data_IF_145139545992
#
_entry.id   IF_145139545992
#
_cell.length_a   1.000
_cell.length_b   1.000
_cell.length_c   1.000
_cell.angle_alpha   90.00
_cell.angle_beta   90.00
_cell.angle_gamma   90.00
#
_symmetry.space_group_name_H-M   'P 1'
#
loop_
_entity.id
_entity.type
_entity.pdbx_description
1 polymer ?
#
# COMPACT_ATOMS: atom_id res chain seq x y z
N UNK A 1 -12.08 -5.31 -2.61
CA UNK A 1 -10.91 -5.07 -2.36
C UNK A 1 -10.37 -4.01 -2.11
N UNK A 2 -9.63 -3.66 -0.79
CA UNK A 2 -9.00 -2.25 -0.89
C UNK A 2 -7.62 -2.42 -1.26
N UNK A 3 -7.53 -2.60 -2.56
CA UNK A 3 -6.12 -2.73 -3.25
C UNK A 3 -5.01 -1.44 -3.51
N UNK A 4 -4.11 -1.98 -2.41
CA UNK A 4 -2.85 -0.82 -2.01
C UNK A 4 -2.10 -0.69 -3.18
N UNK A 5 -2.63 -0.82 -4.40
CA UNK A 5 -1.72 -0.60 -5.40
C UNK A 5 -1.23 1.15 -5.88
N UNK A 6 -1.30 1.56 -4.94
CA UNK A 6 -1.55 3.42 -4.36
C UNK A 6 -0.45 4.14 -6.19
N UNK A 7 0.78 3.69 -6.12
CA UNK A 7 1.53 3.98 -7.54
C UNK A 7 1.57 2.83 -8.04
N UNK A 8 1.08 1.61 -8.59
CA UNK A 8 1.28 0.89 -9.06
C UNK A 8 0.52 0.66 -10.47
N UNK A 9 0.54 1.96 -10.81
CA UNK A 9 -1.00 2.66 -12.16
C UNK A 9 -0.52 1.91 -13.58
N UNK A 10 -1.24 2.03 -14.23
CA UNK A 10 -0.60 1.80 -15.83
C UNK A 10 0.31 2.28 -16.38
N UNK A 11 1.06 3.86 -16.17
CA UNK A 11 2.05 4.75 -16.48
C UNK A 11 3.18 3.61 -16.10
N UNK A 12 3.44 3.04 -15.27
CA UNK A 12 4.58 2.28 -14.48
C UNK A 12 5.02 1.07 -15.19
N UNK A 13 3.76 0.59 -15.59
CA UNK A 13 4.03 -0.86 -16.03
C UNK A 13 4.38 -0.27 -17.65
N UNK A 14 3.86 0.30 -18.13
CA UNK A 14 3.91 1.08 -19.52
C UNK A 14 5.08 1.46 -19.68
N UNK A 15 6.19 2.30 -18.47
CA UNK A 15 7.36 2.91 -18.96
C UNK A 15 8.31 1.48 -18.30
N UNK A 16 7.89 0.19 -17.92
CA UNK A 16 8.55 -1.16 -17.20
C UNK A 16 9.28 -0.90 -16.37
N UNK A 17 8.51 0.15 -15.23
CA UNK A 17 9.21 0.07 -13.96
C UNK A 17 9.12 -0.83 -12.69
N UNK A 18 8.24 -1.85 -13.38
CA UNK A 18 7.65 -2.59 -12.49
C UNK A 18 8.74 -3.63 -12.47
N UNK A 19 9.69 -4.76 -11.02
CA UNK A 19 10.28 -5.23 -11.71
C UNK A 19 9.96 -6.87 -11.36
N UNK A 20 10.85 -7.99 -11.70
CA UNK A 20 10.55 -9.17 -11.89
C UNK A 20 9.47 -9.26 -10.25
N UNK A 21 9.37 -10.05 -10.05
CA UNK A 21 8.80 -10.30 -8.19
C UNK A 21 9.66 -11.39 -7.66
N UNK A 22 9.67 -11.28 -6.48
CA UNK A 22 10.77 -12.02 -5.74
C UNK A 22 9.88 -13.39 -5.88
N UNK A 23 8.60 -13.27 -5.87
CA UNK A 23 7.97 -14.85 -5.77
C UNK A 23 7.13 -14.08 -7.38
N UNK A 24 7.44 -15.19 -8.41
CA UNK A 24 6.79 -15.48 -9.58
C UNK A 24 5.49 -15.71 -9.19
N UNK A 25 4.53 -14.90 -9.88
CA UNK A 25 3.47 -15.63 -10.14
C UNK A 25 3.05 -16.23 -11.41
N UNK A 26 4.07 -16.47 -12.04
CA UNK A 26 3.97 -16.85 -13.26
C UNK A 26 4.28 -18.22 -13.28
N UNK A 27 3.85 -19.60 -13.35
CA UNK A 27 4.15 -21.11 -13.92
C UNK A 27 5.87 -21.15 -14.55
N UNK A 28 6.53 -21.71 -13.75
CA UNK A 28 8.13 -21.75 -14.28
C UNK A 28 8.35 -20.09 -14.85
N UNK A 29 8.28 -19.09 -14.10
CA UNK A 29 8.80 -17.63 -14.55
C UNK A 29 10.45 -17.51 -14.03
N UNK A 30 10.80 -18.52 -13.29
CA UNK A 30 12.14 -18.61 -12.94
C UNK A 30 13.07 -18.85 -13.93
N UNK A 31 12.52 -19.65 -14.67
CA UNK A 31 13.63 -20.23 -16.06
C UNK A 31 13.45 -19.41 -17.00
N UNK A 32 12.59 -18.10 -17.15
CA UNK A 32 12.42 -17.16 -18.62
C UNK A 32 13.29 -16.73 -18.65
N UNK A 33 13.90 -16.13 -19.64
CA UNK A 33 14.95 -15.48 -19.91
C UNK A 33 14.84 -13.79 -19.34
N UNK A 34 15.72 -13.16 -18.52
CA UNK A 34 15.03 -12.16 -17.81
C UNK A 34 14.24 -10.61 -18.68
N UNK A 35 14.18 -10.68 -19.70
CA UNK A 35 14.07 -9.60 -20.88
C UNK A 35 12.46 -10.15 -20.96
N UNK A 36 12.00 -11.09 -21.36
CA UNK A 36 10.58 -12.12 -21.33
C UNK A 36 10.05 -11.83 -19.74
N UNK A 37 10.65 -12.52 -18.92
CA UNK A 37 10.02 -12.50 -17.53
C UNK A 37 10.10 -10.66 -16.77
N UNK A 38 10.53 -9.25 -17.30
CA UNK A 38 10.02 -7.98 -16.90
C UNK A 38 9.17 -7.66 -18.03
N UNK A 39 9.07 -8.16 -19.44
CA UNK A 39 8.19 -8.06 -20.29
C UNK A 39 6.41 -8.28 -20.10
N UNK A 40 6.74 -10.04 -19.13
CA UNK A 40 5.74 -10.27 -18.84
C UNK A 40 5.21 -9.83 -17.40
N UNK A 41 6.03 -9.05 -16.69
CA UNK A 41 5.45 -8.65 -15.43
C UNK A 41 4.89 -7.04 -15.57
N UNK A 42 5.09 -6.62 -16.70
CA UNK A 42 4.46 -4.97 -17.35
C UNK A 42 4.03 -5.04 -18.19
N UNK A 43 3.49 -6.27 -18.95
CA UNK A 43 2.40 -6.28 -19.60
C UNK A 43 1.63 -6.96 -19.26
N UNK A 44 1.15 -8.04 -18.48
CA UNK A 44 0.17 -9.04 -18.21
C UNK A 44 -0.59 -8.32 -17.29
N UNK A 45 -0.89 -6.98 -16.76
CA UNK A 45 -1.84 -6.37 -15.60
C UNK A 45 -3.13 -5.95 -16.68
N UNK A 46 -2.07 -4.83 -17.70
CA UNK A 46 -3.41 -4.54 -18.83
C UNK A 46 -3.98 -5.68 -19.67
N UNK A 47 -3.60 -6.66 -19.90
CA UNK A 47 -3.89 -7.70 -20.65
C UNK A 47 -4.79 -8.73 -20.01
N UNK A 48 -4.21 -9.16 -18.83
CA UNK A 48 -4.67 -10.42 -18.81
C UNK A 48 -6.50 -10.07 -18.50
N UNK A 49 -7.13 -11.24 -17.91
CA UNK A 49 -9.00 -10.94 -17.33
C UNK A 49 -8.88 -12.14 -16.18
N UNK A 50 -7.87 -11.76 -15.18
CA UNK A 50 -7.76 -12.59 -14.27
C UNK A 50 -8.78 -11.82 -13.27
N UNK A 51 -9.71 -12.51 -12.45
CA UNK A 51 -10.69 -12.51 -11.64
C UNK A 51 -12.03 -11.21 -12.30
N UNK A 52 -11.42 -10.93 -13.74
CA UNK A 52 -12.71 -10.20 -14.12
C UNK A 52 -14.13 -11.15 -14.91
N UNK A 53 -14.02 -12.32 -14.61
CA UNK A 53 -15.00 -13.12 -15.34
C UNK A 53 -16.52 -12.97 -14.39
N UNK A 54 -16.52 -12.78 -13.30
CA UNK A 54 -17.79 -12.81 -12.26
C UNK A 54 -17.66 -11.27 -12.02
N UNK A 55 -17.00 -10.17 -12.40
CA UNK A 55 -17.48 -8.90 -12.47
C UNK A 55 -18.32 -8.46 -13.98
N UNK A 56 -17.75 -9.49 -14.60
CA UNK A 56 -18.08 -9.41 -16.18
C UNK A 56 -19.63 -9.82 -16.67
N UNK A 57 -19.71 -10.75 -15.58
CA UNK A 57 -21.19 -11.45 -16.01
C UNK A 57 -21.95 -10.44 -14.87
N UNK A 58 -22.05 -9.93 -13.80
CA UNK A 58 -22.35 -9.44 -13.17
C UNK A 58 -22.97 -8.12 -14.18
N UNK A 59 -22.07 -7.70 -14.31
CA UNK A 59 -21.90 -6.25 -15.34
C UNK A 59 -23.09 -6.01 -16.36
N UNK A 60 -23.33 -7.29 -17.08
CA UNK A 60 -23.83 -7.71 -18.15
C UNK A 60 -25.79 -7.57 -17.57
N UNK A 61 -25.81 -8.72 -16.61
CA UNK A 61 -26.65 -8.60 -16.25
C UNK A 61 -27.55 -7.04 -15.89
N UNK A 62 -26.41 -6.16 -15.00
CA UNK A 62 -26.93 -4.84 -14.43
C UNK A 62 -26.94 -4.03 -16.07
N UNK A 63 -26.68 -4.10 -17.15
CA UNK A 63 -26.66 -3.27 -17.86
C UNK A 63 -25.58 -2.28 -17.74
N UNK A 64 -24.29 -2.74 -17.29
CA UNK A 64 -22.94 -1.33 -16.90
C UNK A 64 -22.03 -2.03 -17.98
N UNK A 65 -20.67 -0.90 -17.81
CA UNK A 65 -19.84 -1.12 -18.34
C UNK A 65 -18.76 -2.36 -18.05
N UNK A 66 -18.49 -2.76 -18.51
CA UNK A 66 -17.25 -4.40 -17.88
C UNK A 66 -16.07 -3.97 -17.41
N UNK A 67 -15.21 -4.78 -17.22
CA UNK A 67 -13.95 -4.90 -16.59
C UNK A 67 -12.97 -5.02 -17.79
N UNK A 68 -12.18 -4.57 -18.26
CA UNK A 68 -11.86 -5.26 -19.54
C UNK A 68 -10.44 -6.00 -19.70
N UNK A 69 -9.48 -5.76 -18.45
CA UNK A 69 -8.34 -6.40 -17.64
C UNK A 69 -8.31 -6.00 -16.45
N UNK A 70 -7.35 -6.87 -15.86
CA UNK A 70 -7.22 -6.88 -14.32
C UNK A 70 -6.92 -5.44 -13.95
N UNK A 71 -5.94 -4.54 -14.44
CA UNK A 71 -5.56 -3.34 -14.30
C UNK A 71 -6.50 -2.49 -14.56
N UNK A 72 -7.81 -2.61 -15.09
CA UNK A 72 -8.85 -2.06 -15.25
C UNK A 72 -9.74 -2.33 -13.85
N UNK A 73 -9.61 -3.17 -13.38
CA UNK A 73 -10.26 -3.99 -11.96
C UNK A 73 -9.55 -3.23 -10.52
N UNK A 74 -8.62 -2.82 -10.72
CA UNK A 74 -7.69 -2.01 -10.19
C UNK A 74 -8.20 -0.13 -9.84
N UNK A 75 -8.21 0.07 -11.38
CA UNK A 75 -8.64 1.12 -11.67
C UNK A 75 -10.83 1.70 -11.91
N UNK A 76 -10.47 3.01 -11.13
CA UNK A 76 -11.66 3.72 -10.69
C UNK A 76 -11.83 5.09 -12.16
N UNK A 77 -12.67 5.27 -12.29
CA UNK A 77 -12.96 6.80 -13.05
C UNK A 77 -12.35 7.43 -13.25
N UNK A 78 -11.71 8.07 -11.77
CA UNK A 78 -10.44 8.34 -11.34
C UNK A 78 -9.69 7.84 -10.40
N UNK A 79 -8.93 7.93 -10.58
CA UNK A 79 -7.75 6.69 -9.61
C UNK A 79 -6.62 7.88 -8.92
N UNK A 80 -6.57 8.15 -7.83
CA UNK A 80 -5.82 9.05 -6.93
C UNK A 80 -4.37 7.94 -6.75
N UNK A 81 -3.23 8.65 -7.42
CA UNK A 81 -2.39 8.27 -7.52
C UNK A 81 -1.26 8.89 -6.28
N UNK A 82 -1.48 7.81 -4.96
CA UNK A 82 -0.67 8.12 -3.79
C UNK A 82 0.61 8.44 -3.41
N UNK A 83 1.17 8.98 -4.71
CA UNK A 83 2.80 9.19 -4.77
C UNK A 83 3.34 10.82 -4.97
N UNK A 84 4.60 11.26 -4.67
CA UNK A 84 4.68 12.54 -5.55
C UNK A 84 5.68 12.19 -6.87
N UNK A 85 5.31 12.90 -7.90
CA UNK A 85 5.88 12.79 -9.50
C UNK A 85 7.51 12.84 -8.65
N UNK A 86 8.09 13.41 -8.14
CA UNK A 86 9.83 13.06 -7.88
C UNK A 86 9.89 11.84 -6.90
N UNK A 87 9.18 11.09 -6.61
CA UNK A 87 9.41 10.11 -6.17
C UNK A 87 8.90 8.82 -7.03
N UNK A 88 8.15 8.84 -7.75
CA UNK A 88 7.58 7.96 -9.11
C UNK A 88 8.55 7.72 -10.35
N UNK A 89 9.03 8.99 -10.38
CA UNK A 89 9.72 8.77 -11.73
C UNK A 89 8.88 9.82 -12.85
N UNK A 90 7.68 9.86 -12.38
CA UNK A 90 6.74 10.03 -13.85
C UNK A 90 5.99 11.49 -13.35
N UNK A 91 6.28 12.43 -14.34
CA UNK A 91 5.83 14.08 -13.98
C UNK A 91 4.18 13.74 -14.38
N UNK A 92 3.77 15.26 -13.17
CA UNK A 92 2.57 15.16 -12.98
C UNK A 92 1.98 15.62 -14.07
N UNK A 93 2.64 16.20 -15.36
CA UNK A 93 1.68 16.80 -16.63
C UNK A 93 1.63 15.19 -17.59
N UNK A 94 2.60 14.16 -17.29
CA UNK A 94 3.20 12.76 -18.34
C UNK A 94 1.36 11.89 -18.07
N UNK A 95 1.34 12.02 -16.10
CA UNK A 95 0.52 11.21 -15.25
C UNK A 95 -0.60 11.86 -16.31
N UNK A 96 -1.25 12.53 -15.63
CA UNK A 96 -2.50 13.12 -16.26
C UNK A 96 -3.07 13.10 -17.53
N UNK A 97 -2.19 13.11 -18.63
CA UNK A 97 -1.70 13.23 -20.04
C UNK A 97 -2.26 12.14 -20.69
N UNK A 98 -1.92 10.78 -19.78
CA UNK A 98 -2.28 9.49 -20.06
C UNK A 98 -3.50 9.12 -20.39
N UNK A 99 -3.86 8.44 -21.58
CA UNK A 99 -5.35 7.91 -22.18
C UNK A 99 -5.23 6.36 -21.89
N UNK A 100 -6.56 5.92 -21.16
CA UNK A 100 -6.87 4.88 -21.65
C UNK A 100 -6.94 3.80 -22.94
N UNK A 101 -6.19 2.82 -23.12
CA UNK A 101 -6.25 2.02 -24.31
C UNK A 101 -7.29 1.49 -24.34
N UNK A 102 -8.75 1.73 -25.67
CA UNK A 102 -9.86 0.86 -25.47
C UNK A 102 -10.16 0.05 -25.01
N UNK A 103 -9.21 -1.08 -25.61
CA UNK A 103 -9.32 -2.80 -25.03
C UNK A 103 -8.75 -3.10 -23.90
N UNK A 104 -8.31 -2.23 -22.94
CA UNK A 104 -7.27 -2.66 -21.87
C UNK A 104 -8.43 -2.03 -20.42
N UNK A 105 -8.81 -0.52 -21.10
CA UNK A 105 -8.84 -0.73 -19.75
C UNK A 105 -10.53 0.84 -20.03
N UNK A 106 -11.12 1.32 -19.08
CA UNK A 106 -12.47 2.02 -19.30
C UNK A 106 -11.92 3.36 -19.99
N UNK A 107 -12.92 3.43 -20.77
CA UNK A 107 -12.46 4.73 -21.46
C UNK A 107 -12.70 6.27 -20.53
N UNK A 108 -13.07 6.34 -19.54
CA UNK A 108 -13.31 7.51 -18.93
C UNK A 108 -12.07 7.88 -17.67
N UNK A 109 -11.38 6.74 -17.68
CA UNK A 109 -10.17 6.18 -16.08
C UNK A 109 -9.51 7.70 -16.74
N UNK A 110 -9.15 8.15 -15.52
CA UNK A 110 -8.36 9.76 -15.34
C UNK A 110 -7.20 9.09 -13.98
N UNK A 111 -6.17 9.40 -14.23
CA UNK A 111 -4.69 9.38 -13.36
C UNK A 111 -5.15 10.82 -12.70
N UNK A 112 -4.32 10.93 -11.26
CA UNK A 112 -3.99 12.21 -11.03
C UNK A 112 -3.50 11.97 -9.53
N UNK A 113 -2.05 12.43 -9.24
CA UNK A 113 -1.46 12.80 -8.22
C UNK A 113 -2.15 13.04 -6.93
N UNK A 114 -1.95 12.85 -5.90
CA UNK A 114 -2.47 13.23 -4.45
C UNK A 114 -1.30 13.50 -3.18
N UNK A 115 -0.49 12.87 -3.77
CA UNK A 115 0.77 12.71 -2.74
C UNK A 115 0.34 11.74 -2.12
N UNK A 116 1.34 11.15 -0.79
CA UNK A 116 1.12 10.45 0.08
C UNK A 116 0.39 10.30 0.84
N UNK A 117 -0.54 8.81 1.21
CA UNK A 117 -1.50 8.56 1.78
C UNK A 117 -1.36 7.81 2.61
N UNK A 118 -0.82 8.01 4.20
CA UNK A 118 -0.70 7.22 5.02
C UNK A 118 -1.27 7.00 6.48
N UNK A 119 -1.75 6.21 7.44
CA UNK A 119 -1.75 5.98 8.90
C UNK A 119 -1.64 6.94 9.76
N UNK A 120 -2.47 8.09 10.26
CA UNK A 120 -2.06 8.16 11.44
C UNK A 120 -2.82 8.57 12.56
N UNK A 121 -2.53 7.21 13.32
CA UNK A 121 -3.15 7.14 14.35
C UNK A 121 -3.32 7.96 15.35
N UNK A 122 -4.58 8.31 16.07
CA UNK A 122 -4.43 8.88 17.30
C UNK A 122 -3.87 9.06 18.38
N UNK A 123 -4.07 7.64 18.34
CA UNK A 123 -3.96 6.92 19.91
C UNK A 123 -2.18 7.09 20.26
N UNK A 124 -1.38 7.40 21.50
CA UNK A 124 -0.44 7.75 22.05
C UNK A 124 0.52 6.60 21.63
N UNK A 125 2.04 6.95 21.99
CA UNK A 125 2.49 5.80 21.69
C UNK A 125 2.69 5.10 23.43
N UNK A 126 2.56 4.08 23.46
CA UNK A 126 2.68 2.72 24.87
C UNK A 126 3.74 3.27 25.79
N UNK A 127 3.41 3.74 26.87
CA UNK A 127 4.97 4.38 28.00
C UNK A 127 5.72 3.26 28.09
N UNK A 128 5.59 2.48 27.98
CA UNK A 128 6.97 1.04 27.72
C UNK A 128 7.44 1.20 26.63
N UNK A 129 6.93 1.51 25.69
CA UNK A 129 7.39 2.10 24.24
C UNK A 129 8.48 3.27 24.48
N UNK A 130 7.95 3.91 24.37
CA UNK A 130 8.50 5.70 25.19
C UNK A 130 9.81 5.21 26.19
N UNK A 131 9.76 4.36 27.24
CA UNK A 131 10.71 3.82 27.77
C UNK A 131 11.97 3.08 26.97
N UNK A 132 11.60 2.62 26.06
CA UNK A 132 12.28 1.75 25.34
C UNK A 132 12.88 2.73 24.68
N UNK A 133 12.30 3.58 23.38
CA UNK A 133 12.84 4.48 22.93
C UNK A 133 13.76 5.36 23.25
N UNK A 134 13.80 5.71 24.45
CA UNK A 134 14.32 7.10 25.27
C UNK A 134 15.52 6.51 25.88
N UNK A 135 15.61 5.01 26.21
CA UNK A 135 16.90 4.45 27.09
C UNK A 135 17.93 4.16 26.04
N UNK A 136 18.08 3.76 25.17
CA UNK A 136 19.02 3.11 24.36
C UNK A 136 19.92 4.25 22.97
N UNK A 137 20.45 5.18 23.56
CA UNK A 137 20.67 6.18 22.80
C UNK A 137 22.11 5.22 22.07
N UNK A 138 22.84 4.44 22.96
CA UNK A 138 23.93 3.94 22.56
C UNK A 138 23.94 2.87 21.80
N UNK A 139 23.12 1.94 21.15
CA UNK A 139 22.75 1.36 20.52
C UNK A 139 20.87 1.48 19.34
N UNK A 140 21.32 1.24 18.06
CA UNK A 140 20.33 1.14 16.89
C UNK A 140 19.37 0.84 17.61
N UNK A 141 18.02 0.94 16.71
CA UNK A 141 16.84 0.71 17.27
C UNK A 141 16.35 0.41 15.94
N UNK A 142 15.76 -1.10 15.63
CA UNK A 142 14.91 -1.61 14.37
C UNK A 142 13.73 -1.46 15.18
N UNK A 143 12.74 -1.19 14.05
CA UNK A 143 11.29 -1.71 13.88
C UNK A 143 10.77 -2.74 12.86
N UNK A 144 10.05 -3.27 13.47
CA UNK A 144 9.64 -4.44 12.50
C UNK A 144 8.07 -4.45 12.38
N UNK A 145 7.10 -3.69 11.36
CA UNK A 145 6.44 -3.79 11.44
C UNK A 145 5.70 -4.49 10.59
N UNK A 146 5.84 -6.00 10.33
CA UNK A 146 5.21 -6.74 9.12
C UNK A 146 3.40 -7.34 9.12
N UNK A 147 2.64 -6.36 9.00
CA UNK A 147 1.26 -6.92 8.50
C UNK A 147 1.26 -8.21 7.65
N UNK A 148 0.28 -9.10 8.16
CA UNK A 148 -0.41 -9.97 6.82
C UNK A 148 0.78 -11.02 6.68
N UNK A 149 1.25 -10.93 7.65
CA UNK A 149 2.61 -11.91 7.36
C UNK A 149 2.87 -13.38 8.76
N UNK A 150 2.89 -14.34 7.94
CA UNK A 150 2.83 -15.26 8.87
C UNK A 150 3.69 -15.10 9.83
N UNK A 151 3.54 -15.62 11.10
CA UNK A 151 4.22 -16.01 12.54
C UNK A 151 5.94 -15.91 12.16
N UNK A 152 6.02 -17.22 11.60
CA UNK A 152 7.37 -17.73 11.50
C UNK A 152 8.17 -16.48 10.63
N UNK A 153 8.00 -16.23 9.48
CA UNK A 153 8.46 -15.17 8.89
C UNK A 153 8.88 -14.28 10.05
N UNK A 154 7.95 -13.37 10.68
CA UNK A 154 8.44 -12.59 11.75
C UNK A 154 9.50 -12.64 12.87
N UNK A 155 9.29 -13.95 13.49
CA UNK A 155 10.03 -14.49 14.42
C UNK A 155 11.24 -14.65 13.61
N UNK A 156 11.56 -14.81 12.50
CA UNK A 156 12.90 -15.31 11.85
C UNK A 156 13.75 -13.96 12.00
N UNK A 157 12.75 -13.07 11.07
CA UNK A 157 13.22 -11.43 10.73
C UNK A 157 13.88 -10.98 12.00
N UNK A 158 12.97 -11.11 13.67
CA UNK A 158 13.31 -10.28 15.07
C UNK A 158 14.39 -10.77 15.42
N UNK A 159 14.64 -12.44 14.67
CA UNK A 159 16.20 -13.30 15.31
C UNK A 159 17.49 -12.59 14.97
N UNK A 160 17.09 -12.61 13.37
CA UNK A 160 18.15 -11.93 12.25
C UNK A 160 18.19 -10.24 12.68
N UNK A 161 17.73 -9.75 12.90
CA UNK A 161 17.98 -8.51 13.40
C UNK A 161 18.61 -8.03 14.83
N UNK A 162 18.34 -9.20 15.94
CA UNK A 162 18.54 -8.74 17.18
C UNK A 162 19.85 -9.39 16.70
N UNK A 163 20.83 -10.27 16.16
CA UNK A 163 21.92 -10.86 16.06
C UNK A 163 22.91 -9.55 15.36
N UNK A 164 22.44 -8.52 14.74
CA UNK A 164 23.01 -7.47 14.12
C UNK A 164 23.07 -6.56 15.63
N UNK A 165 23.41 -7.25 16.99
CA UNK A 165 23.53 -6.34 18.25
C UNK A 165 22.59 -4.68 18.29
N UNK A 166 21.03 -5.00 17.93
CA UNK A 166 20.90 -3.74 18.10
C UNK A 166 19.30 -4.22 18.48
N UNK A 167 18.85 -3.61 19.17
CA UNK A 167 17.22 -3.03 19.94
C UNK A 167 16.12 -3.26 19.12
N UNK A 168 14.80 -3.72 19.28
CA UNK A 168 14.32 -4.00 18.26
C UNK A 168 12.38 -3.63 18.64
N UNK A 169 11.71 -3.01 18.48
CA UNK A 169 10.58 -3.16 18.46
C UNK A 169 9.66 -3.47 17.97
N UNK A 170 8.74 -4.38 18.09
CA UNK A 170 7.59 -5.38 17.22
C UNK A 170 6.54 -4.94 17.44
N UNK A 171 5.78 -5.08 15.88
CA UNK A 171 4.16 -4.73 16.00
C UNK A 171 3.23 -5.87 15.76
N UNK A 172 3.55 -6.37 16.67
CA UNK A 172 2.82 -8.01 16.56
C UNK A 172 1.31 -7.96 15.86
N UNK A 173 0.58 -7.31 15.67
CA UNK A 173 -0.26 -6.76 15.65
C UNK A 173 -1.87 -8.25 15.92
N UNK A 174 -2.02 -8.97 14.88
CA UNK A 174 -2.50 -10.32 15.30
C UNK A 174 -2.12 -11.30 15.83
N UNK A 175 -0.89 -11.39 15.93
CA UNK A 175 0.32 -12.47 16.51
C UNK A 175 0.59 -12.64 17.61
N UNK A 176 0.29 -13.83 18.73
CA UNK A 176 1.18 -13.56 19.77
C UNK A 176 2.56 -13.66 19.49
N UNK A 177 3.21 -12.67 20.35
CA UNK A 177 4.70 -12.80 19.85
C UNK A 177 5.38 -12.29 21.34
N UNK A 178 4.41 -12.24 22.53
CA UNK A 178 5.47 -11.89 23.66
C UNK A 178 6.25 -12.69 24.10
N UNK A 179 6.60 -13.94 23.75
CA UNK A 179 7.35 -14.75 24.19
C UNK A 179 8.78 -13.96 23.26
N UNK A 180 9.16 -13.24 22.46
CA UNK A 180 9.95 -12.58 22.21
C UNK A 180 10.68 -11.13 22.94
N UNK A 181 9.92 -10.84 23.81
CA UNK A 181 9.75 -9.60 24.50
C UNK A 181 11.00 -9.70 25.44
N UNK A 182 12.16 -9.48 25.85
CA UNK A 182 13.11 -8.80 26.68
C UNK A 182 13.88 -7.80 26.85
N UNK A 183 15.52 -7.57 27.05
CA UNK A 183 15.89 -6.48 27.49
C UNK A 183 15.97 -5.62 25.94
N UNK A 184 16.36 -5.97 25.07
CA UNK A 184 16.46 -5.43 23.96
C UNK A 184 15.51 -5.72 22.39
N UNK A 185 14.27 -6.59 23.03
CA UNK A 185 12.86 -6.68 22.38
C UNK A 185 12.04 -6.00 22.82
N UNK A 186 10.87 -5.08 22.72
CA UNK A 186 9.67 -4.82 23.39
C UNK A 186 8.69 -5.01 22.00
N UNK A 187 7.53 -5.95 22.62
CA UNK A 187 6.27 -5.75 21.61
C UNK A 187 5.24 -5.57 22.30
N UNK A 188 4.42 -4.97 21.31
CA UNK A 188 3.41 -4.40 21.38
C UNK A 188 2.54 -4.83 20.08
N UNK A 189 0.71 -4.98 20.32
CA UNK A 189 0.08 -5.39 19.15
C UNK A 189 0.18 -4.13 18.00
N UNK A 190 -0.69 -3.44 18.96
CA UNK A 190 -0.69 -1.84 17.60
C UNK A 190 -0.06 -0.65 17.89
N UNK A 191 0.85 0.01 17.13
CA UNK A 191 1.74 1.29 17.72
C UNK A 191 1.53 2.11 16.50
N UNK A 192 1.46 3.24 17.00
CA UNK A 192 1.42 4.44 16.25
C UNK A 192 2.68 4.69 14.94
N UNK A 193 3.27 3.82 13.64
CA UNK A 193 3.99 3.99 13.07
C UNK A 193 4.31 5.18 12.99
N UNK A 194 3.66 6.05 12.37
CA UNK A 194 3.74 7.30 11.97
C UNK A 194 4.50 8.38 13.44
N UNK A 195 4.28 7.69 14.17
CA UNK A 195 5.31 7.98 15.72
C UNK A 195 6.49 7.17 16.03
N UNK A 196 6.84 6.20 15.74
CA UNK A 196 7.51 5.24 15.97
C UNK A 196 8.83 5.66 15.02
N UNK A 197 8.28 5.70 13.79
CA UNK A 197 9.45 5.83 12.48
C UNK A 197 10.25 6.78 12.38
N UNK A 198 10.12 8.15 12.93
CA UNK A 198 11.00 9.40 13.07
C UNK A 198 12.39 9.08 14.18
N UNK A 199 11.86 8.26 15.08
CA UNK A 199 12.78 7.79 16.47
C UNK A 199 13.54 6.37 16.15
N UNK A 200 13.56 5.79 14.64
CA UNK A 200 14.06 4.41 15.01
C UNK A 200 15.38 4.19 13.92
N UNK A 201 16.03 3.96 13.38
CA UNK A 201 17.28 4.10 12.38
C UNK A 201 17.45 3.11 11.40
N UNK A 202 16.15 1.98 11.53
CA UNK A 202 16.19 0.65 10.40
C UNK A 202 14.51 0.72 10.93
N UNK A 203 13.43 0.01 9.20
CA UNK A 203 12.40 -0.72 9.85
C UNK A 203 12.39 -1.71 8.58
N UNK A 204 11.89 -2.61 9.22
CA UNK A 204 11.40 -3.85 8.48
C UNK A 204 10.00 -4.29 8.21
N UNK A 205 9.44 -4.09 6.63
CA UNK A 205 8.17 -4.08 6.44
C UNK A 205 8.05 -4.80 5.23
N UNK A 206 6.83 -5.18 5.17
CA UNK A 206 6.53 -6.09 4.03
C UNK A 206 6.31 -5.09 2.76
N UNK A 207 6.64 -4.29 2.56
CA UNK A 207 6.36 -3.11 1.36
C UNK A 207 4.64 -2.72 0.75
N UNK A 208 3.97 -2.51 1.80
CA UNK A 208 2.74 -2.35 1.63
C UNK A 208 3.27 -0.85 1.51
N UNK A 209 2.00 0.16 0.79
CA UNK A 209 2.12 0.86 0.19
C UNK A 209 2.34 2.38 1.55
N UNK A 210 1.02 2.04 2.62
CA UNK A 210 1.55 2.83 3.46
C UNK A 210 2.28 2.82 4.53
N UNK A 211 2.80 1.49 4.36
CA UNK A 211 3.88 1.39 5.61
C UNK A 211 5.33 1.79 5.15
N UNK A 212 5.60 1.71 3.79
CA UNK A 212 6.50 2.22 2.35
C UNK A 212 6.45 4.16 2.90
N UNK A 213 5.57 4.67 2.84
CA UNK A 213 4.80 5.51 3.22
C UNK A 213 5.29 6.46 4.30
N UNK A 214 4.42 6.02 5.50
CA UNK A 214 4.85 6.02 6.97
C UNK A 214 6.34 6.10 7.29
N UNK A 215 7.20 4.85 6.52
CA UNK A 215 8.88 5.09 6.57
C UNK A 215 9.60 6.04 6.07
N UNK A 216 8.91 6.65 4.34
CA UNK A 216 9.47 7.78 4.77
C UNK A 216 9.02 8.73 4.64
N UNK A 217 7.66 9.21 5.42
CA UNK A 217 7.80 10.08 5.88
C UNK A 217 8.18 10.25 7.26
N UNK A 218 8.89 9.37 8.10
CA UNK A 218 9.83 9.53 8.92
C UNK A 218 11.02 9.34 8.68
N UNK A 219 11.76 9.42 7.66
CA UNK A 219 12.87 9.71 7.11
C UNK A 219 13.68 8.55 7.41
N UNK A 220 13.15 6.93 7.23
CA UNK A 220 13.55 6.27 8.16
C UNK A 220 13.73 5.28 6.91
N UNK A 221 15.16 4.71 6.51
CA UNK A 221 15.55 3.28 5.48
C UNK A 221 14.90 2.43 6.09
N UNK A 222 14.53 1.48 5.50
CA UNK A 222 13.55 0.24 5.53
C UNK A 222 14.86 -1.62 5.14
N UNK A 223 14.02 -2.11 5.29
CA UNK A 223 14.57 -3.62 4.71
C UNK A 223 12.83 -3.97 4.08
N UNK A 224 12.69 -3.65 3.04
CA UNK A 224 11.78 -4.57 2.30
C UNK A 224 11.48 -6.03 2.07
N UNK A 225 10.52 -6.81 2.39
CA UNK A 225 10.41 -8.27 2.53
C UNK A 225 8.89 -8.20 1.93
N UNK A 226 8.90 -8.20 0.44
CA UNK A 226 7.32 -8.44 -0.08
C UNK A 226 6.82 -10.08 0.34
N UNK A 227 5.29 -9.60 0.36
CA UNK A 227 4.82 -10.84 -0.34
C UNK A 227 4.07 -11.25 -1.66
N UNK A 228 3.74 -9.86 -2.13
CA UNK A 228 3.12 -9.59 -2.75
C UNK A 228 3.77 -8.60 -4.39
N UNK A 229 3.61 -8.93 -5.46
CA UNK A 229 4.35 -8.11 -6.58
C UNK A 229 4.24 -6.47 -6.21
N UNK A 230 2.72 -5.71 -5.66
CA UNK A 230 2.87 -4.86 -5.88
C UNK A 230 3.91 -4.09 -4.43
N UNK A 231 4.01 -4.94 -3.29
CA UNK A 231 4.65 -4.31 -2.36
C UNK A 231 6.35 -4.51 -2.83
N UNK A 232 6.59 -5.54 -3.75
CA UNK A 232 7.50 -5.63 -4.54
C UNK A 232 8.16 -4.30 -5.25
N UNK A 233 7.38 -4.14 -6.05
CA UNK A 233 7.01 -2.12 -6.74
C UNK A 233 7.70 -1.73 -5.85
N UNK A 234 6.53 -1.24 -4.88
CA UNK A 234 6.83 0.02 -3.56
C UNK A 234 8.18 -0.50 -3.05
N UNK A 235 8.97 -1.10 -3.00
CA UNK A 235 9.76 -1.74 -1.91
C UNK A 235 11.46 -1.16 -2.93
N UNK A 236 11.01 -1.41 -4.30
CA UNK A 236 12.34 -1.19 -5.75
C UNK A 236 12.36 0.03 -5.98
N UNK A 237 10.98 0.54 -5.77
CA UNK A 237 10.82 2.55 -5.60
C UNK A 237 11.71 3.00 -4.88
N UNK A 238 11.88 2.86 -3.53
CA UNK A 238 12.75 3.49 -2.58
C UNK A 238 14.00 2.59 -2.95
N UNK A 239 14.73 1.53 -3.36
CA UNK A 239 15.69 0.74 -3.59
C UNK A 239 16.48 2.11 -4.54
N UNK A 240 15.29 2.07 -5.65
CA UNK A 240 16.16 3.19 -6.71
C UNK A 240 16.10 4.65 -6.28
N UNK A 241 15.65 5.26 -5.15
CA UNK A 241 16.37 6.54 -4.45
C UNK A 241 17.42 6.06 -3.24
N UNK A 242 17.65 5.17 -3.00
CA UNK A 242 18.53 4.80 -2.18
C UNK A 242 18.13 4.29 -0.67
N UNK A 243 17.00 4.75 -0.56
CA UNK A 243 16.31 4.50 0.60
C UNK A 243 15.73 3.22 1.10
N UNK A 244 15.91 1.84 0.67
CA UNK A 244 15.29 0.88 1.03
C UNK A 244 16.65 -0.25 0.08
N UNK A 245 16.52 -1.86 0.91
CA UNK A 245 16.92 -2.97 0.06
C UNK A 245 15.66 -3.57 0.45
N UNK A 246 15.51 -4.63 -1.08
CA UNK A 246 14.72 -5.33 -1.20
C UNK A 246 15.33 -6.70 -0.67
N UNK A 247 14.36 -7.47 -0.02
CA UNK A 247 15.32 -9.03 0.62
C UNK A 247 13.63 -9.91 0.31
N UNK A 248 14.61 -11.23 0.00
CA UNK A 248 14.06 -12.45 0.19
C UNK A 248 13.04 -12.87 1.04
N UNK A 249 12.60 -13.51 1.29
CA UNK A 249 12.11 -14.52 2.17
C UNK A 249 13.16 -15.35 2.93
N UNK A 250 13.34 -16.15 1.85
CA UNK A 250 14.74 -16.95 2.17
C UNK A 250 16.05 -16.37 2.56
N UNK A 251 16.33 -15.12 2.34
CA UNK A 251 17.26 -14.04 2.24
C UNK A 251 17.03 -13.88 4.29
N UNK A 252 15.66 -13.33 4.46
CA UNK A 252 15.06 -12.51 5.60
C UNK A 252 14.95 -13.90 6.95
N UNK A 253 15.30 -14.97 6.83
CA UNK A 253 15.20 -15.85 7.88
C UNK A 253 16.94 -16.65 7.99
N UNK A 254 17.66 -16.21 7.16
CA UNK A 254 19.01 -16.77 7.24
C UNK A 254 20.14 -15.40 7.62
N UNK A 255 21.45 -16.16 7.78
CA UNK A 255 22.43 -14.78 8.26
C UNK A 255 22.62 -13.73 7.67
N UNK A 256 21.85 -14.08 6.70
CA UNK A 256 22.39 -12.69 5.26
C UNK A 256 21.36 -11.10 6.10
N UNK A 257 19.94 -11.79 6.86
CA UNK A 257 19.62 -10.59 7.33
C UNK A 257 20.60 -9.97 8.58
N UNK A 258 20.93 -10.38 9.00
CA UNK A 258 21.89 -10.11 10.08
C UNK A 258 23.01 -8.60 9.25
N UNK A 259 23.77 -9.49 8.31
CA UNK A 259 24.24 -8.24 7.29
C UNK A 259 23.77 -7.23 6.92
N UNK A 260 22.94 -7.34 6.04
CA UNK A 260 21.40 -6.31 5.49
C UNK A 260 21.86 -5.19 6.46
N UNK A 261 21.01 -6.07 7.95
CA UNK A 261 20.66 -5.06 9.07
C UNK A 261 21.83 -3.58 9.06
N UNK A 262 23.13 -4.53 8.95
CA UNK A 262 24.56 -3.99 9.33
C UNK A 262 24.53 -3.11 8.33
N UNK A 263 24.75 -3.40 7.45
CA UNK A 263 24.98 -2.40 5.72
C UNK A 263 23.99 -0.97 6.17
N UNK A 264 22.62 -1.39 6.28
CA UNK A 264 21.89 -0.33 6.37
C UNK A 264 22.13 0.73 7.15
N UNK A 265 22.29 0.12 8.34
CA UNK A 265 22.99 0.76 9.86
C UNK A 265 23.87 1.45 9.45
N UNK A 266 25.22 1.09 8.75
CA UNK A 266 26.31 1.13 8.71
C UNK A 266 26.87 2.30 7.66
N UNK A 267 25.73 2.08 6.63
CA UNK A 267 25.73 3.37 5.54
C UNK A 267 24.61 4.24 5.81
N UNK A 268 25.54 5.64 6.01
CA UNK A 268 24.45 6.76 5.97
C UNK A 268 23.68 7.45 4.81
N UNK A 269 24.22 6.85 3.43
CA UNK A 269 23.37 6.92 2.36
C UNK A 269 21.92 6.96 2.25
N UNK A 270 21.39 5.90 3.20
CA UNK A 270 20.23 4.89 3.24
C UNK A 270 19.25 6.60 4.04
N UNK A 271 19.90 6.52 4.91
CA UNK A 271 19.36 7.57 5.83
C UNK A 271 18.94 9.04 5.16
N UNK A 272 20.29 9.50 4.67
CA UNK A 272 20.20 10.92 3.62
C UNK A 272 19.28 10.18 2.83
N UNK A 273 18.87 9.43 1.63
CA UNK A 273 17.73 8.84 0.99
C UNK A 273 16.45 9.32 1.82
N UNK A 274 16.17 8.58 2.87
CA UNK A 274 14.92 8.76 3.20
C UNK A 274 15.05 9.79 3.62
N UNK A 275 15.71 10.61 4.10
CA UNK A 275 15.54 12.38 4.57
C UNK A 275 15.27 13.29 3.21
N UNK A 276 16.16 13.19 2.08
CA UNK A 276 15.60 13.72 0.68
C UNK A 276 14.12 13.61 0.99
N UNK A 277 13.32 12.05 0.18
CA UNK A 277 12.32 11.41 0.50
C UNK A 277 11.37 12.45 1.03
N UNK A 278 11.56 12.61 2.61
CA UNK A 278 10.83 13.17 3.41
C UNK A 278 10.43 14.57 3.31
N UNK A 279 11.36 15.38 2.99
CA UNK A 279 11.46 16.75 2.65
C UNK A 279 10.62 17.24 1.15
N UNK A 280 10.38 15.58 0.17
CA UNK A 280 9.83 15.64 -0.99
C UNK A 280 8.03 15.39 -0.17
N UNK A 281 8.09 14.85 0.84
CA UNK A 281 6.73 13.63 1.32
C UNK A 281 5.72 15.37 2.01
N UNK A 282 7.21 15.98 2.75
CA UNK A 282 6.28 17.51 3.59
C UNK A 282 6.07 18.46 3.00
N UNK A 283 5.92 18.38 1.83
CA UNK A 283 5.44 19.59 0.96
C UNK A 283 4.15 19.58 0.20
N UNK A 284 3.47 18.26 0.48
CA UNK A 284 2.09 17.17 -0.19
C UNK A 284 1.32 17.49 1.20
N UNK A 285 0.12 17.55 0.81
CA UNK A 285 -0.95 17.51 1.65
C UNK A 285 -2.00 16.30 0.68
N UNK A 286 -1.50 15.02 1.01
CA UNK A 286 -2.17 13.96 0.86
C UNK A 286 -3.80 13.83 0.56
N UNK A 287 -4.17 13.93 2.25
CA UNK A 287 -5.08 13.82 2.15
C UNK A 287 -6.05 14.90 1.54
N UNK A 288 -5.67 16.41 1.79
CA UNK A 288 -6.75 17.33 1.04
C UNK A 288 -6.39 17.26 -0.32
N UNK A 289 -5.63 17.16 -0.67
CA UNK A 289 -5.34 16.84 -2.78
C UNK A 289 -6.54 15.43 -2.99
N UNK A 290 -6.25 14.30 -2.03
CA UNK A 290 -7.30 13.82 -2.51
C UNK A 290 -8.60 14.03 -1.98
N UNK A 291 -8.91 15.05 -1.53
CA UNK A 291 -10.38 15.11 -1.01
C UNK A 291 -11.44 16.19 -2.20
N UNK A 292 -10.06 17.04 -2.54
CA UNK A 292 -10.35 18.18 -3.41
C UNK A 292 -10.76 17.29 -4.76
N UNK A 293 -9.64 16.67 -5.38
CA UNK A 293 -10.09 15.49 -6.50
C UNK A 293 -11.31 14.96 -6.11
N UNK A 294 -12.14 14.26 -5.15
CA UNK A 294 -12.77 13.53 -5.28
C UNK A 294 -13.88 14.79 -5.34
N UNK A 295 -13.82 15.87 -4.71
CA UNK A 295 -14.96 16.88 -4.66
C UNK A 295 -15.34 17.20 -6.40
N UNK A 296 -14.31 17.82 -6.75
CA UNK A 296 -14.24 18.04 -8.16
C UNK A 296 -14.62 17.04 -9.16
N UNK A 297 -14.75 15.72 -8.41
CA UNK A 297 -15.25 15.06 -9.35
C UNK A 297 -16.94 14.35 -9.77
N UNK A 298 -17.31 14.74 -8.09
CA UNK A 298 -18.81 15.23 -8.21
C UNK A 298 -18.91 15.97 -8.15
N UNK A 299 -18.52 17.19 -7.89
CA UNK A 299 -19.01 18.95 -8.62
C UNK A 299 -19.13 18.80 -9.98
N UNK A 300 -18.45 18.00 -10.52
CA UNK A 300 -18.80 18.06 -12.60
C UNK A 300 -19.49 17.34 -12.64
N UNK A 301 -19.79 15.82 -11.91
CA UNK A 301 -21.55 15.13 -12.18
C UNK A 301 -22.53 15.54 -11.76
N UNK A 302 -22.39 16.28 -10.80
CA UNK A 302 -23.48 17.41 -10.59
C UNK A 302 -24.03 18.39 -11.35
N UNK A 303 -22.79 19.25 -11.84
CA UNK A 303 -23.64 20.16 -13.26
C UNK A 303 -23.79 19.32 -14.76
N UNK A 304 -22.75 18.09 -14.97
CA UNK A 304 -23.66 17.47 -15.99
C UNK A 304 -24.99 17.05 -16.07
N UNK A 305 -25.89 16.73 -14.74
CA UNK A 305 -27.00 16.08 -14.00
C UNK A 305 -27.92 17.30 -14.39
N UNK A 306 -27.76 18.68 -14.00
CA UNK A 306 -28.64 19.63 -14.04
C UNK A 306 -29.25 19.64 -15.78
N UNK A 307 -30.71 18.48 -15.75
CA UNK A 307 -31.35 18.31 -16.89
C UNK A 307 -31.51 19.28 -17.85
N UNK A 308 -31.87 18.82 -18.87
CA UNK A 308 -33.26 19.55 -19.79
C UNK A 308 -34.25 19.57 -19.24
N UNK A 309 -34.92 20.53 -18.93
CA UNK A 309 -36.43 20.70 -18.42
C UNK A 309 -37.57 19.32 -18.85
N UNK A 310 -38.12 19.34 -17.32
CA UNK A 310 -39.32 18.31 -17.62
C UNK A 310 -39.33 16.75 -17.42
N UNK A 311 -39.57 16.05 -16.67
CA UNK A 311 -39.59 15.05 -16.02
C UNK A 311 -40.28 15.05 -14.44
N UNK A 312 -41.13 15.50 -13.30
CA UNK A 312 -41.28 15.54 -12.16
C UNK A 312 -41.83 14.26 -12.06
N UNK A 313 -40.53 13.29 -11.29
CA UNK A 313 -40.76 11.78 -10.77
C UNK A 313 -41.94 12.26 -9.23
N UNK A 314 -42.84 11.95 -9.40
CA UNK A 314 -44.04 12.11 -8.23
C UNK A 314 -43.93 10.74 -7.60
N UNK A 315 -43.20 10.57 -6.50
CA UNK A 315 -43.26 9.68 -5.23
C UNK A 315 -44.93 9.17 -5.40
N UNK A 316 -45.47 7.90 -5.58
CA UNK A 316 -46.50 7.10 -4.84
C UNK A 316 -46.12 6.06 -3.96
N UNK A 317 -46.65 6.72 -2.70
CA UNK A 317 -46.24 5.91 -1.16
C UNK A 317 -47.36 5.22 -1.62
N UNK A 318 -46.81 3.55 -1.38
CA UNK A 318 -47.62 2.60 -1.36
C UNK A 318 -47.92 2.64 0.50
N UNK A 319 -48.70 3.16 0.79
CA UNK A 319 -49.14 2.35 2.38
C UNK A 319 -50.03 1.26 2.01
N UNK A 320 -49.13 0.45 3.13
CA UNK A 320 -49.24 -0.96 3.30
C UNK A 320 -50.45 -1.18 4.88
N UNK A 321 -51.79 -1.21 4.54
CA UNK A 321 -52.48 -1.36 5.39
C UNK A 321 -52.39 -2.84 6.04
N UNK A 322 -51.99 -3.38 7.47
CA UNK A 322 -52.15 -4.34 7.73
C UNK A 322 -53.38 -3.98 8.90
N UNK A 323 -54.13 -5.38 8.90
CA UNK A 323 -55.75 -5.51 9.15
C UNK A 323 -55.55 -6.30 10.55
N UNK A 324 -55.60 -5.99 11.62
CA UNK A 324 -55.79 -6.42 12.94
C UNK A 324 -57.06 -7.10 13.13
N UNK A 325 -57.37 -8.22 13.32
CA UNK A 325 -58.75 -8.74 13.97
C UNK A 325 -58.93 -9.76 15.04
N UNK A 326 -59.05 -8.68 16.10
CA UNK A 326 -59.03 -9.67 17.30
C UNK A 326 -60.18 -10.15 17.55
N UNK A 327 -60.54 -11.32 18.19
CA UNK A 327 -61.04 -11.59 19.37
C UNK A 327 -61.03 -12.86 19.91
N UNK A 328 -61.43 -13.56 21.28
CA UNK A 328 -60.93 -12.83 22.66
C UNK A 328 -60.76 -14.52 23.29
N UNK A 329 -60.19 -14.55 24.80
CA UNK A 329 -60.12 -15.41 25.22
C UNK A 329 -61.16 -16.28 26.20
N UNK A 330 -60.91 -17.48 26.69
CA UNK A 330 -61.67 -18.60 27.43
C UNK A 330 -60.30 -19.10 28.15
N UNK A 331 -60.58 -18.77 29.57
CA UNK A 331 -60.68 -19.17 30.64
C UNK A 331 -59.80 -20.21 31.26
#
# INVERSE_FOLDING_TARGET
MTDHAGSWVPPVCERNLSPIPLRSTIPFGRWLPRSVALWLTNSAPSRARLYCGQFNELAEELGVEIVPSFAALLLGDLTLVTDCPEVLGISAADLEAWKPHPSRYRAGTKLRYVGPLFAELSAPVPERVEQFLNAGADRPTVYVAMTSTPESLIRGVVQGARAADVRVVVASTVHDLDDLAGEDVIVEKILPSHRIMPRVNLAIIAGGQGSVQTAMAGGTPFLGIPLQPEQDFNIVEMERHGAARRVSQEDAISPRMTAMVKEVLGDASFKLAAERIRAIYAKADGPGAAAEAILELVGHSNRARTTPSGATWAMTAKTSASAAASSPPEV
#
